data_IF_100029191059
#
_entry.id   IF_100029191059
#
_cell.length_a   1.000
_cell.length_b   1.000
_cell.length_c   1.000
_cell.angle_alpha   90.00
_cell.angle_beta   90.00
_cell.angle_gamma   90.00
#
_symmetry.space_group_name_H-M   'P 1'
#
loop_
_entity.id
_entity.type
_entity.pdbx_description
1 polymer ?
#
# COMPACT_ATOMS: atom_id res chain seq x y z
N UNK A 1 -9.69 20.37 -25.78
CA UNK A 1 -11.13 19.71 -25.44
C UNK A 1 -11.42 19.02 -26.37
N UNK A 2 -11.93 17.85 -26.51
CA UNK A 2 -12.94 17.08 -27.57
C UNK A 2 -14.08 18.14 -27.69
N UNK A 3 -14.29 17.55 -29.05
CA UNK A 3 -15.32 18.50 -29.66
C UNK A 3 -16.54 17.64 -30.35
N UNK A 4 -18.14 18.28 -30.80
CA UNK A 4 -19.02 17.88 -31.35
C UNK A 4 -19.45 18.73 -32.45
N UNK A 5 -19.50 18.24 -33.51
CA UNK A 5 -20.01 19.29 -34.96
C UNK A 5 -21.14 18.92 -35.08
N UNK A 6 -22.21 17.80 -34.69
CA UNK A 6 -23.39 18.35 -34.81
C UNK A 6 -24.21 18.77 -34.05
N UNK A 7 -25.26 19.60 -35.22
CA UNK A 7 -26.18 20.37 -34.67
C UNK A 7 -27.58 20.34 -34.93
N UNK A 8 -28.43 20.78 -33.98
CA UNK A 8 -29.84 20.82 -33.76
C UNK A 8 -30.29 21.39 -35.10
N UNK A 9 -31.15 20.94 -35.94
CA UNK A 9 -31.81 21.67 -37.12
C UNK A 9 -32.76 22.40 -36.71
N UNK A 10 -33.73 23.17 -37.69
CA UNK A 10 -34.48 24.41 -36.61
C UNK A 10 -34.40 24.45 -35.27
N UNK A 11 -33.04 25.06 -34.95
CA UNK A 11 -33.25 25.69 -33.39
C UNK A 11 -34.11 26.68 -32.73
N UNK A 12 -34.32 27.29 -34.04
CA UNK A 12 -35.49 28.34 -33.71
C UNK A 12 -36.72 28.01 -33.40
N UNK A 13 -37.14 26.90 -33.98
CA UNK A 13 -38.09 26.51 -33.71
C UNK A 13 -39.63 27.02 -34.92
N UNK A 14 -39.01 27.63 -35.95
CA UNK A 14 -39.39 28.83 -36.42
C UNK A 14 -41.00 28.30 -37.84
N UNK A 15 -40.97 26.98 -38.10
CA UNK A 15 -41.68 26.38 -38.87
C UNK A 15 -42.09 24.59 -38.42
N UNK A 16 -42.60 24.61 -37.10
CA UNK A 16 -42.57 23.35 -36.18
C UNK A 16 -44.26 23.16 -35.97
N UNK A 17 -44.53 22.04 -35.92
CA UNK A 17 -45.82 21.96 -35.57
C UNK A 17 -45.50 21.10 -33.98
N UNK A 18 -46.27 21.38 -33.06
CA UNK A 18 -46.53 21.18 -31.62
C UNK A 18 -46.52 19.52 -31.42
N UNK A 19 -45.88 18.98 -30.58
CA UNK A 19 -45.68 18.12 -30.40
C UNK A 19 -46.90 17.44 -30.05
N UNK A 20 -48.14 17.25 -30.04
CA UNK A 20 -49.65 17.08 -29.84
C UNK A 20 -50.28 17.07 -30.70
N UNK A 21 -50.01 17.51 -31.97
CA UNK A 21 -50.47 17.73 -33.07
C UNK A 21 -49.66 16.01 -34.07
N UNK A 22 -48.63 16.63 -33.55
CA UNK A 22 -47.23 15.96 -34.42
C UNK A 22 -47.38 14.26 -34.12
N UNK A 23 -47.85 13.83 -32.69
CA UNK A 23 -47.72 12.45 -31.86
C UNK A 23 -49.14 11.89 -32.46
N UNK A 24 -50.16 12.36 -33.07
CA UNK A 24 -51.64 12.41 -33.82
C UNK A 24 -51.62 12.32 -35.22
N UNK A 25 -50.81 13.01 -35.88
CA UNK A 25 -50.20 12.94 -37.50
C UNK A 25 -50.12 11.59 -38.21
N UNK A 26 -51.22 11.99 -38.98
CA UNK A 26 -51.36 10.14 -39.79
C UNK A 26 -50.15 10.08 -40.90
N UNK A 27 -49.48 11.45 -41.23
CA UNK A 27 -47.74 11.27 -41.68
C UNK A 27 -47.13 10.77 -40.95
N UNK A 28 -47.09 10.88 -39.96
CA UNK A 28 -46.13 10.35 -39.15
C UNK A 28 -46.38 8.63 -38.29
N UNK A 29 -47.69 8.61 -38.45
CA UNK A 29 -48.34 6.74 -38.05
C UNK A 29 -48.29 6.16 -38.93
N UNK A 30 -48.53 6.61 -40.45
CA UNK A 30 -49.12 6.01 -41.85
C UNK A 30 -47.89 6.13 -43.00
N UNK A 31 -47.18 7.28 -42.60
CA UNK A 31 -45.85 7.53 -43.68
C UNK A 31 -46.25 8.30 -44.68
N UNK A 32 -45.45 9.19 -44.91
CA UNK A 32 -46.35 9.92 -46.23
C UNK A 32 -46.48 9.38 -47.50
N UNK A 33 -47.80 10.22 -47.74
CA UNK A 33 -48.94 9.55 -48.75
C UNK A 33 -47.97 10.47 -50.52
N UNK A 34 -48.69 10.19 -51.34
CA UNK A 34 -48.39 10.88 -52.70
C UNK A 34 -49.07 11.94 -52.24
N UNK A 35 -48.40 13.21 -52.28
CA UNK A 35 -48.99 15.01 -52.33
C UNK A 35 -47.81 15.64 -52.08
N UNK A 36 -48.17 17.08 -51.64
CA UNK A 36 -47.43 17.42 -51.00
C UNK A 36 -47.58 17.37 -49.61
N UNK A 37 -46.40 16.97 -48.64
CA UNK A 37 -45.66 17.61 -47.73
C UNK A 37 -45.28 17.99 -46.67
N UNK A 38 -46.52 18.48 -45.86
CA UNK A 38 -46.31 19.32 -44.75
C UNK A 38 -44.97 19.49 -44.28
N UNK A 39 -44.37 20.89 -44.91
CA UNK A 39 -42.87 21.75 -44.21
C UNK A 39 -42.43 21.32 -42.82
N UNK A 40 -44.06 21.98 -42.18
CA UNK A 40 -44.09 22.06 -40.28
C UNK A 40 -43.75 20.47 -39.63
N UNK A 41 -44.20 20.08 -40.14
CA UNK A 41 -44.32 18.24 -39.77
C UNK A 41 -42.93 17.53 -40.34
N UNK A 42 -42.34 18.07 -41.07
CA UNK A 42 -41.03 17.51 -41.59
C UNK A 42 -40.06 17.89 -40.44
N UNK A 43 -40.15 19.33 -40.53
CA UNK A 43 -39.10 20.64 -39.94
C UNK A 43 -39.06 19.88 -38.11
N UNK A 44 -40.51 19.14 -37.61
CA UNK A 44 -40.27 18.60 -36.29
C UNK A 44 -39.78 17.14 -36.31
N UNK A 45 -39.80 16.38 -37.58
CA UNK A 45 -39.35 14.93 -37.52
C UNK A 45 -37.54 15.26 -37.76
N UNK A 46 -37.25 16.07 -38.60
CA UNK A 46 -35.92 16.18 -38.47
C UNK A 46 -35.03 17.25 -37.28
N UNK A 47 -35.91 18.15 -36.46
CA UNK A 47 -35.63 18.16 -35.01
C UNK A 47 -35.37 17.50 -34.06
N UNK A 48 -36.51 16.31 -34.22
CA UNK A 48 -35.99 15.52 -33.18
C UNK A 48 -35.34 14.91 -33.36
N UNK A 49 -34.52 14.15 -34.53
CA UNK A 49 -33.63 13.44 -34.94
C UNK A 49 -32.29 14.08 -35.02
N UNK A 50 -32.25 15.39 -35.20
CA UNK A 50 -30.64 15.96 -34.61
C UNK A 50 -30.70 16.48 -33.42
N UNK A 51 -31.71 16.43 -32.69
CA UNK A 51 -31.55 16.33 -30.95
C UNK A 51 -31.11 15.33 -30.78
N UNK A 52 -31.20 14.02 -30.94
CA UNK A 52 -30.41 12.82 -30.26
C UNK A 52 -29.26 13.00 -31.09
N UNK A 53 -29.05 12.87 -32.14
CA UNK A 53 -27.88 13.53 -32.61
C UNK A 53 -26.80 13.95 -32.18
N UNK A 54 -26.95 14.93 -31.82
CA UNK A 54 -26.32 16.16 -30.92
C UNK A 54 -26.07 16.07 -29.91
N UNK A 55 -27.13 15.70 -29.04
CA UNK A 55 -26.96 14.78 -27.34
C UNK A 55 -25.73 13.58 -27.44
N UNK A 56 -25.85 13.03 -28.31
CA UNK A 56 -25.07 12.09 -28.67
C UNK A 56 -23.27 11.89 -29.18
N UNK A 57 -23.72 13.00 -29.89
CA UNK A 57 -21.98 13.55 -30.26
C UNK A 57 -21.54 14.14 -28.99
N UNK A 58 -22.30 15.25 -27.80
CA UNK A 58 -21.92 15.19 -26.89
C UNK A 58 -21.61 14.73 -25.50
N UNK A 59 -22.09 13.57 -25.68
CA UNK A 59 -21.71 12.29 -24.76
C UNK A 59 -20.31 11.59 -25.31
N UNK A 60 -20.03 11.85 -26.65
CA UNK A 60 -18.96 11.45 -27.17
C UNK A 60 -17.36 12.20 -26.44
N UNK A 61 -18.31 13.25 -26.36
CA UNK A 61 -17.45 14.70 -26.10
C UNK A 61 -16.96 14.56 -24.97
N UNK A 62 -18.20 14.61 -24.04
CA UNK A 62 -17.78 14.64 -22.69
C UNK A 62 -17.04 13.72 -22.26
N UNK A 63 -17.14 12.47 -22.89
CA UNK A 63 -15.94 11.29 -22.29
C UNK A 63 -14.29 11.57 -23.13
N UNK A 64 -14.48 12.42 -23.90
CA UNK A 64 -12.79 12.94 -24.13
C UNK A 64 -12.16 12.45 -25.44
N UNK A 65 -13.71 12.38 -26.63
CA UNK A 65 -13.32 11.58 -28.01
C UNK A 65 -13.87 12.80 -28.71
N UNK A 66 -13.66 13.10 -30.30
CA UNK A 66 -14.24 14.16 -30.97
C UNK A 66 -15.29 13.32 -31.68
N UNK A 67 -16.51 13.74 -31.60
CA UNK A 67 -17.73 13.38 -32.70
C UNK A 67 -17.90 13.98 -33.75
N UNK A 68 -17.39 13.96 -34.55
CA UNK A 68 -17.40 14.78 -36.30
C UNK A 68 -17.66 13.72 -37.37
N UNK A 69 -18.75 14.28 -37.97
CA UNK A 69 -19.23 13.88 -39.57
C UNK A 69 -18.02 13.96 -40.72
N UNK A 70 -17.02 14.29 -40.61
CA UNK A 70 -16.24 13.86 -41.26
C UNK A 70 -15.40 13.11 -41.97
N UNK A 71 -16.11 11.87 -41.41
CA UNK A 71 -14.95 10.77 -40.87
C UNK A 71 -15.85 9.15 -40.39
N UNK A 72 -16.26 8.69 -41.12
CA UNK A 72 -17.39 7.92 -40.36
C UNK A 72 -16.54 6.28 -39.30
N UNK A 73 -15.13 6.18 -40.01
CA UNK A 73 -14.68 5.09 -39.18
C UNK A 73 -14.09 5.61 -38.42
N UNK A 74 -13.45 6.95 -38.01
CA UNK A 74 -13.16 7.88 -36.90
C UNK A 74 -14.10 7.96 -35.52
N UNK A 75 -15.50 8.34 -36.36
CA UNK A 75 -17.07 8.60 -35.80
C UNK A 75 -16.98 7.08 -34.59
N UNK A 76 -16.66 6.00 -35.61
CA UNK A 76 -17.40 4.95 -35.01
C UNK A 76 -16.48 3.97 -34.62
N UNK A 77 -14.90 4.04 -34.47
CA UNK A 77 -14.23 4.26 -33.23
C UNK A 77 -14.51 4.90 -31.81
N UNK A 78 -14.28 6.24 -31.97
CA UNK A 78 -14.61 7.30 -31.07
C UNK A 78 -16.04 6.91 -30.17
N UNK A 79 -17.55 6.73 -30.62
CA UNK A 79 -18.19 5.94 -30.20
C UNK A 79 -17.71 4.82 -29.33
N UNK A 80 -17.36 3.88 -30.00
CA UNK A 80 -16.64 2.47 -29.04
C UNK A 80 -15.94 2.80 -27.95
N UNK A 81 -14.77 3.95 -28.34
CA UNK A 81 -13.98 3.96 -27.22
C UNK A 81 -15.20 4.70 -26.21
N UNK A 82 -15.73 5.53 -25.98
CA UNK A 82 -16.87 6.76 -25.24
C UNK A 82 -17.76 5.95 -24.91
N UNK A 83 -18.18 4.87 -25.25
CA UNK A 83 -19.24 3.64 -24.68
C UNK A 83 -18.59 2.83 -23.79
N UNK A 84 -16.49 2.41 -23.83
CA UNK A 84 -16.22 1.80 -23.49
C UNK A 84 -15.47 2.66 -21.59
N UNK A 85 -15.14 3.66 -21.86
CA UNK A 85 -15.41 4.79 -20.53
C UNK A 85 -16.36 4.74 -19.73
N UNK A 86 -17.64 4.75 -20.57
CA UNK A 86 -18.46 4.76 -19.19
C UNK A 86 -18.53 3.20 -18.66
N UNK A 87 -17.84 2.31 -18.86
CA UNK A 87 -17.62 0.97 -17.95
C UNK A 87 -16.44 0.94 -17.03
N UNK A 88 -16.39 2.28 -16.80
CA UNK A 88 -14.78 2.69 -16.12
C UNK A 88 -13.89 1.55 -15.65
N UNK A 89 -13.17 1.73 -14.76
CA UNK A 89 -11.98 0.60 -14.75
C UNK A 89 -13.01 -0.56 -14.37
N UNK A 90 -14.02 -0.47 -14.21
CA UNK A 90 -14.41 -2.28 -14.06
C UNK A 90 -13.90 -3.11 -14.47
N UNK A 91 -13.46 -4.42 -14.29
CA UNK A 91 -13.29 -5.74 -14.64
C UNK A 91 -13.42 -6.06 -15.60
N UNK A 92 -11.99 -5.73 -16.85
CA UNK A 92 -11.92 -5.96 -17.93
C UNK A 92 -11.92 -7.39 -18.06
N UNK A 93 -12.64 -7.36 -19.18
CA UNK A 93 -13.04 -8.82 -19.53
C UNK A 93 -12.11 -8.86 -21.17
N UNK A 94 -12.10 -9.54 -21.10
CA UNK A 94 -10.61 -10.51 -22.44
C UNK A 94 -12.11 -9.80 -23.47
N UNK A 95 -11.51 -9.71 -24.80
CA UNK A 95 -11.98 -9.00 -25.99
C UNK A 95 -11.19 -9.44 -27.36
N UNK A 96 -12.09 -9.99 -28.20
CA UNK A 96 -11.47 -10.87 -29.22
C UNK A 96 -10.80 -9.03 -30.35
N UNK A 97 -9.87 -9.45 -31.08
CA UNK A 97 -9.19 -8.57 -32.11
C UNK A 97 -8.82 -7.53 -31.38
N UNK A 98 -8.77 -7.25 -29.86
CA UNK A 98 -8.30 -5.99 -28.87
C UNK A 98 -6.58 -5.81 -28.99
N UNK A 99 -6.38 -4.61 -28.92
CA UNK A 99 -4.90 -4.04 -28.80
C UNK A 99 -4.97 -4.10 -26.92
N UNK A 100 -4.00 -4.90 -26.29
CA UNK A 100 -3.92 -4.93 -24.98
C UNK A 100 -1.73 -4.41 -24.99
N UNK A 101 -1.85 -3.60 -23.84
CA UNK A 101 -0.48 -3.42 -23.28
C UNK A 101 0.00 -3.96 -22.39
N UNK A 102 1.40 -4.36 -22.38
CA UNK A 102 2.16 -4.47 -20.59
C UNK A 102 1.98 -4.20 -19.68
N UNK A 103 1.62 -5.08 -18.33
CA UNK A 103 0.82 -4.79 -17.43
C UNK A 103 -0.65 -4.42 -17.24
N UNK A 104 -1.93 -4.81 -18.39
CA UNK A 104 -3.43 -4.87 -18.42
C UNK A 104 -3.65 -6.22 -17.80
N UNK A 105 -4.61 -6.02 -16.59
CA UNK A 105 -4.92 -7.26 -15.96
C UNK A 105 -6.61 -7.31 -16.94
N UNK A 106 -7.00 -8.57 -17.17
CA UNK A 106 -8.20 -8.85 -17.81
C UNK A 106 -8.43 -10.56 -17.53
N UNK A 107 -10.24 -10.61 -17.25
CA UNK A 107 -10.83 -11.69 -16.98
C UNK A 107 -11.80 -12.45 -17.80
N UNK A 108 -11.72 -13.80 -17.82
CA UNK A 108 -12.37 -14.70 -19.03
C UNK A 108 -14.11 -14.58 -18.30
N UNK A 109 -14.88 -14.70 -19.84
CA UNK A 109 -16.30 -14.14 -19.60
C UNK A 109 -16.89 -15.73 -19.12
N UNK A 110 -16.15 -16.37 -19.43
CA UNK A 110 -16.97 -18.42 -19.43
C UNK A 110 -16.03 -18.61 -17.56
N UNK A 111 -14.75 -18.18 -17.62
CA UNK A 111 -14.33 -18.54 -16.12
C UNK A 111 -14.23 -17.92 -14.84
N UNK A 112 -15.41 -16.44 -15.40
CA UNK A 112 -15.52 -15.05 -14.39
C UNK A 112 -14.25 -14.89 -13.26
N UNK A 113 -14.20 -14.05 -12.20
CA UNK A 113 -13.87 -13.39 -11.02
C UNK A 113 -12.54 -15.06 -10.55
N UNK A 114 -13.15 -16.82 -11.13
CA UNK A 114 -11.95 -17.93 -10.46
C UNK A 114 -10.87 -17.20 -10.89
N UNK A 115 -10.47 -16.56 -12.24
CA UNK A 115 -8.91 -16.57 -12.40
C UNK A 115 -8.95 -15.25 -12.97
N UNK A 116 -8.17 -14.52 -13.26
CA UNK A 116 -7.30 -13.53 -13.89
C UNK A 116 -5.85 -13.71 -14.63
N UNK A 117 -5.98 -12.72 -15.56
CA UNK A 117 -4.89 -12.98 -16.68
C UNK A 117 -4.09 -11.85 -16.54
N UNK A 118 -2.60 -11.24 -16.85
CA UNK A 118 -2.05 -10.73 -16.29
C UNK A 118 -1.32 -10.39 -18.06
N UNK A 119 -1.33 -9.53 -18.75
CA UNK A 119 -0.43 -8.81 -20.00
C UNK A 119 1.08 -9.21 -19.72
N UNK A 120 1.93 -9.94 -20.02
CA UNK A 120 3.48 -9.92 -20.16
C UNK A 120 4.25 -9.31 -21.36
N UNK A 121 3.48 -9.46 -22.70
CA UNK A 121 3.74 -8.94 -23.62
C UNK A 121 2.73 -8.37 -24.76
N UNK A 122 2.63 -7.02 -25.07
CA UNK A 122 1.65 -6.36 -25.15
C UNK A 122 1.59 -6.64 -26.91
N UNK A 123 0.36 -6.66 -27.41
CA UNK A 123 0.17 -6.39 -28.96
C UNK A 123 -2.00 -6.56 -29.38
N UNK A 124 -1.93 -7.79 -30.02
CA UNK A 124 -3.65 -8.13 -30.58
C UNK A 124 -4.07 -9.09 -30.12
N UNK A 125 -5.26 -9.33 -29.50
CA UNK A 125 -5.42 -10.59 -29.04
C UNK A 125 -6.35 -12.03 -30.40
N UNK A 126 -6.31 -12.58 -30.22
CA UNK A 126 -7.25 -13.59 -31.24
C UNK A 126 -8.42 -13.14 -31.66
N UNK A 127 -8.84 -13.72 -32.48
CA UNK A 127 -10.18 -13.57 -33.21
C UNK A 127 -11.60 -13.77 -32.15
N UNK A 128 -10.67 -15.61 -31.54
CA UNK A 128 -11.71 -15.94 -30.28
C UNK A 128 -10.46 -15.91 -29.18
N UNK A 129 -11.36 -16.51 -28.00
CA UNK A 129 -10.79 -16.31 -26.74
C UNK A 129 -9.97 -17.76 -26.37
N UNK A 130 -8.75 -17.56 -26.09
CA UNK A 130 -7.75 -18.42 -25.92
C UNK A 130 -8.32 -19.67 -24.72
N UNK A 131 -7.31 -21.06 -25.26
CA UNK A 131 -7.84 -21.32 -23.83
C UNK A 131 -6.87 -21.43 -22.95
N UNK A 132 -7.19 -20.84 -22.02
CA UNK A 132 -6.08 -20.87 -21.19
C UNK A 132 -5.47 -22.09 -20.25
N UNK A 133 -4.46 -21.69 -19.70
CA UNK A 133 -3.45 -22.11 -18.99
C UNK A 133 -4.14 -22.39 -17.70
N UNK A 134 -3.42 -23.70 -17.00
CA UNK A 134 -3.29 -23.54 -15.47
C UNK A 134 -3.01 -21.90 -14.90
N UNK A 135 -2.71 -22.13 -13.35
CA UNK A 135 -2.31 -21.52 -12.57
C UNK A 135 -0.74 -20.84 -12.96
N UNK A 136 -0.13 -20.06 -13.18
CA UNK A 136 1.08 -19.43 -13.37
C UNK A 136 1.88 -20.03 -14.84
N UNK A 137 0.55 -20.68 -15.74
CA UNK A 137 0.94 -21.18 -17.17
C UNK A 137 0.95 -19.68 -18.19
N UNK A 138 1.82 -19.60 -19.04
CA UNK A 138 2.18 -18.87 -20.37
C UNK A 138 0.67 -19.38 -21.02
N UNK A 139 -0.23 -18.00 -21.80
CA UNK A 139 -1.02 -18.52 -22.68
C UNK A 139 -0.12 -17.23 -23.92
N UNK A 140 -0.54 -17.83 -25.14
CA UNK A 140 0.13 -17.17 -26.19
C UNK A 140 -1.51 -17.35 -27.04
N UNK A 141 -2.04 -15.55 -27.13
CA UNK A 141 -3.04 -15.28 -27.45
C UNK A 141 -2.67 -14.17 -28.84
N UNK A 142 -2.72 -14.83 -30.02
CA UNK A 142 -2.08 -14.21 -31.27
C UNK A 142 -0.78 -13.56 -31.16
N UNK A 143 -0.79 -12.36 -30.80
CA UNK A 143 0.60 -11.68 -30.38
C UNK A 143 0.60 -11.04 -28.87
N UNK A 144 -0.14 -11.07 -28.15
CA UNK A 144 -0.47 -11.01 -27.20
C UNK A 144 0.15 -12.25 -25.80
N UNK A 145 1.08 -12.23 -24.95
CA UNK A 145 1.03 -13.16 -24.03
C UNK A 145 0.11 -12.98 -22.77
N UNK A 146 -0.03 -14.05 -21.61
CA UNK A 146 -1.14 -14.14 -20.74
C UNK A 146 -0.69 -14.79 -20.14
N UNK A 147 0.32 -14.42 -18.41
CA UNK A 147 0.24 -15.31 -17.37
C UNK A 147 -1.24 -15.44 -16.41
N UNK A 148 -1.93 -16.88 -16.66
CA UNK A 148 -2.54 -17.47 -15.80
C UNK A 148 -2.64 -16.71 -14.58
N UNK A 149 -3.47 -16.25 -13.28
CA UNK A 149 -3.59 -16.54 -11.77
C UNK A 149 -4.71 -17.23 -11.60
N UNK A 150 -4.75 -17.29 -10.26
CA UNK A 150 -6.33 -17.39 -9.69
C UNK A 150 -6.49 -16.43 -9.27
N UNK A 151 -8.00 -16.64 -8.92
CA UNK A 151 -9.20 -14.97 -8.65
C UNK A 151 -8.49 -14.92 -7.47
N UNK A 152 -8.12 -15.25 -6.11
CA UNK A 152 -8.07 -15.03 -4.41
C UNK A 152 -6.64 -14.41 -5.12
N UNK A 153 -5.71 -14.30 -6.48
CA UNK A 153 -4.64 -13.81 -6.16
C UNK A 153 -4.83 -12.57 -6.66
N UNK A 154 -5.75 -11.83 -6.91
CA UNK A 154 -5.89 -10.85 -7.72
C UNK A 154 -5.84 -9.74 -6.47
N UNK A 155 -5.36 -9.67 -5.54
CA UNK A 155 -5.02 -9.00 -4.40
C UNK A 155 -3.22 -8.77 -4.61
N UNK A 156 -2.95 -7.66 -5.23
CA UNK A 156 -1.60 -6.95 -4.97
C UNK A 156 -0.76 -7.33 -6.23
N UNK A 157 -0.83 -6.84 -7.48
CA UNK A 157 0.42 -6.45 -8.12
C UNK A 157 1.29 -4.98 -8.01
N UNK A 158 0.23 -4.11 -6.52
CA UNK A 158 0.81 -2.93 -6.65
C UNK A 158 0.94 -2.96 -5.21
N UNK A 159 2.20 -2.97 -4.30
CA UNK A 159 2.41 -2.38 -3.40
C UNK A 159 2.95 -3.81 -2.49
N UNK A 160 3.42 -4.94 -3.31
CA UNK A 160 4.30 -5.92 -2.19
C UNK A 160 5.69 -5.16 -2.06
N UNK A 161 6.38 -4.79 -1.05
CA UNK A 161 7.24 -4.13 -0.61
C UNK A 161 8.87 -4.96 -1.74
N UNK A 162 10.02 -4.30 -1.68
CA UNK A 162 10.89 -5.33 -1.95
C UNK A 162 11.42 -6.79 -1.30
N UNK A 163 11.73 -7.53 -1.70
CA UNK A 163 12.79 -8.57 -0.63
C UNK A 163 13.54 -8.07 -0.29
N UNK A 164 13.83 -8.57 1.34
CA UNK A 164 14.83 -7.92 2.07
C UNK A 164 13.96 -6.82 3.21
N UNK A 165 12.67 -6.17 2.71
CA UNK A 165 11.87 -5.25 3.59
C UNK A 165 11.37 -5.80 4.46
N UNK A 166 11.69 -5.52 6.47
CA UNK A 166 11.72 -5.85 7.51
C UNK A 166 10.14 -4.76 7.97
N UNK A 167 9.25 -5.65 8.41
CA UNK A 167 8.33 -4.44 8.98
C UNK A 167 8.01 -5.37 10.74
N UNK A 168 7.29 -4.12 11.04
CA UNK A 168 6.86 -4.99 12.50
C UNK A 168 5.43 -5.49 12.32
N UNK A 169 5.09 -6.71 13.58
CA UNK A 169 3.88 -7.77 12.57
C UNK A 169 3.35 -7.64 14.18
N UNK A 170 2.08 -7.99 14.53
CA UNK A 170 1.05 -8.53 15.16
C UNK A 170 0.10 -9.50 14.52
N UNK A 171 0.71 -10.84 14.97
CA UNK A 171 -0.66 -11.82 14.05
C UNK A 171 0.19 -13.11 14.51
N UNK A 172 -0.48 -14.28 14.06
CA UNK A 172 -0.15 -15.74 14.14
C UNK A 172 0.80 -16.17 13.40
N UNK A 173 1.80 -16.76 14.03
CA UNK A 173 2.69 -17.66 12.79
C UNK A 173 2.26 -19.11 12.23
N UNK A 174 2.27 -19.54 11.47
CA UNK A 174 2.44 -21.35 10.91
C UNK A 174 3.40 -21.96 9.67
N UNK A 175 2.55 -22.84 9.33
CA UNK A 175 4.02 -23.40 8.47
C UNK A 175 5.11 -24.01 8.76
N UNK A 176 6.28 -24.82 8.84
CA UNK A 176 7.03 -25.49 9.11
C UNK A 176 8.00 -24.07 10.14
N UNK A 177 8.05 -25.11 11.28
CA UNK A 177 8.67 -24.29 12.38
C UNK A 177 7.91 -22.88 12.92
N UNK A 178 6.52 -22.54 12.48
CA UNK A 178 5.50 -21.42 12.86
C UNK A 178 6.70 -20.43 12.64
N UNK A 179 7.29 -20.16 11.24
CA UNK A 179 8.21 -19.51 10.63
C UNK A 179 7.06 -18.05 9.93
N UNK A 180 6.20 -18.09 9.39
CA UNK A 180 5.36 -17.49 8.33
C UNK A 180 4.09 -17.15 8.88
N UNK A 181 3.89 -15.99 8.88
CA UNK A 181 2.71 -15.05 9.17
C UNK A 181 1.79 -15.97 8.46
N UNK A 182 0.66 -15.85 9.01
CA UNK A 182 -1.04 -15.85 8.57
C UNK A 182 -1.48 -14.86 8.26
N UNK A 183 -2.18 -14.98 7.03
CA UNK A 183 -3.25 -13.98 6.89
C UNK A 183 -4.16 -14.13 7.69
N UNK A 184 -4.38 -12.94 7.79
CA UNK A 184 -6.40 -12.67 9.01
C UNK A 184 -7.14 -13.30 8.52
N UNK A 185 -7.11 -12.43 7.43
CA UNK A 185 -8.63 -12.28 6.10
C UNK A 185 -8.90 -14.41 5.59
N UNK A 186 -7.72 -14.64 5.29
CA UNK A 186 -7.88 -16.06 4.39
C UNK A 186 -7.58 -17.48 5.26
N UNK A 187 -6.64 -16.71 6.04
CA UNK A 187 -6.06 -17.76 7.46
C UNK A 187 -5.35 -18.49 6.87
N UNK A 188 -4.59 -18.46 5.44
CA UNK A 188 -3.55 -18.92 4.54
C UNK A 188 -2.49 -18.55 5.13
N UNK A 189 -1.41 -19.42 4.92
CA UNK A 189 0.10 -19.21 5.26
C UNK A 189 0.81 -18.20 3.99
N UNK A 190 1.38 -17.00 4.39
CA UNK A 190 2.25 -16.40 3.49
C UNK A 190 3.67 -16.78 3.57
N UNK A 191 4.00 -17.66 2.42
CA UNK A 191 5.25 -17.97 2.30
C UNK A 191 6.05 -16.96 1.70
N UNK A 192 6.18 -15.58 1.20
CA UNK A 192 6.58 -14.67 0.51
C UNK A 192 7.07 -13.50 1.60
N UNK A 193 6.87 -13.99 3.09
CA UNK A 193 7.14 -13.58 4.01
C UNK A 193 7.29 -14.12 5.29
N UNK A 194 8.99 -13.87 5.94
CA UNK A 194 9.36 -14.93 7.07
C UNK A 194 9.57 -14.38 8.35
N UNK A 195 9.57 -15.04 9.56
CA UNK A 195 9.95 -13.97 10.61
C UNK A 195 11.50 -13.74 10.71
N UNK A 196 11.72 -12.67 11.29
CA UNK A 196 13.40 -12.29 11.26
C UNK A 196 13.93 -12.78 13.15
N UNK A 197 14.16 -14.28 12.64
CA UNK A 197 14.93 -14.89 13.22
C UNK A 197 16.09 -15.60 13.10
N UNK A 198 17.31 -15.09 11.89
CA UNK A 198 18.42 -15.28 11.77
C UNK A 198 18.19 -17.16 10.66
N UNK A 199 17.07 -17.61 10.55
CA UNK A 199 17.28 -18.50 9.59
C UNK A 199 16.23 -17.91 8.07
N UNK A 200 16.41 -19.38 7.35
CA UNK A 200 16.45 -18.85 6.07
C UNK A 200 16.73 -17.45 5.07
N UNK A 201 18.07 -16.95 5.70
CA UNK A 201 18.31 -15.60 5.31
C UNK A 201 17.95 -14.29 5.47
N UNK A 202 16.66 -14.52 6.01
CA UNK A 202 16.60 -13.22 7.40
C UNK A 202 17.23 -13.08 7.66
N UNK A 203 17.55 -11.63 8.55
CA UNK A 203 18.11 -11.30 10.00
C UNK A 203 18.00 -11.64 10.98
N UNK A 204 18.36 -11.81 12.15
CA UNK A 204 17.69 -11.95 13.46
C UNK A 204 17.76 -10.64 14.03
N UNK A 205 16.59 -10.23 14.28
CA UNK A 205 15.77 -9.15 14.92
C UNK A 205 15.49 -9.32 16.38
N UNK A 206 15.02 -10.38 17.07
CA UNK A 206 14.57 -11.01 18.22
C UNK A 206 15.65 -10.12 19.61
N UNK A 207 14.69 -9.13 20.25
CA UNK A 207 15.73 -8.87 21.33
C UNK A 207 16.29 -7.27 21.12
N UNK A 208 16.33 -7.02 19.90
CA UNK A 208 16.71 -6.07 19.22
C UNK A 208 16.04 -4.86 18.73
N UNK A 209 16.80 -3.42 19.57
CA UNK A 209 16.46 -2.37 18.94
C UNK A 209 16.93 -1.35 17.50
N UNK A 210 16.02 -0.87 17.01
CA UNK A 210 16.31 -0.75 15.80
C UNK A 210 16.72 0.75 15.37
N UNK A 211 18.35 0.44 15.31
CA UNK A 211 18.91 1.35 14.92
C UNK A 211 19.00 2.18 13.36
N UNK A 212 18.95 3.09 12.97
CA UNK A 212 19.26 3.52 11.37
C UNK A 212 20.54 2.95 11.24
N UNK A 213 21.14 2.20 9.42
CA UNK A 213 22.38 2.74 9.42
C UNK A 213 22.91 4.02 9.14
N UNK A 214 24.31 4.05 9.69
CA UNK A 214 24.97 5.35 9.49
C UNK A 214 26.43 5.00 9.08
N UNK A 215 27.80 5.70 8.73
CA UNK A 215 28.94 5.23 8.46
C UNK A 215 29.44 4.87 10.02
N UNK A 216 29.46 4.82 10.90
CA UNK A 216 29.81 4.79 12.40
C UNK A 216 29.09 3.39 12.51
N UNK A 217 27.64 3.10 12.04
CA UNK A 217 26.85 1.88 12.80
C UNK A 217 26.39 1.45 11.19
N UNK A 218 27.54 0.89 10.00
CA UNK A 218 27.02 -0.07 9.26
C UNK A 218 25.67 -1.23 8.98
N UNK A 219 25.12 -1.36 8.10
CA UNK A 219 23.73 -2.30 8.65
C UNK A 219 24.24 -3.65 8.57
N UNK A 220 23.22 -4.35 9.28
CA UNK A 220 23.83 -5.67 9.95
C UNK A 220 24.73 -5.07 11.39
N UNK A 221 25.12 -4.26 11.70
CA UNK A 221 25.97 -4.08 13.16
C UNK A 221 24.79 -4.09 14.35
N UNK A 222 25.63 -4.86 15.50
CA UNK A 222 24.60 -5.60 16.55
C UNK A 222 25.61 -5.03 17.96
N UNK A 223 24.98 -4.45 18.86
CA UNK A 223 25.56 -3.94 20.08
C UNK A 223 24.36 -3.46 20.83
N UNK A 224 24.75 -2.87 22.28
CA UNK A 224 24.04 -2.23 23.46
C UNK A 224 23.75 -3.59 24.37
N UNK A 225 23.07 -3.20 25.58
CA UNK A 225 23.03 -3.79 27.12
C UNK A 225 21.77 -3.63 27.19
N UNK A 226 21.14 -4.39 27.52
CA UNK A 226 19.26 -4.61 28.78
C UNK A 226 19.86 -3.63 29.81
N UNK A 227 21.22 -4.22 30.63
CA UNK A 227 21.25 -3.64 31.86
C UNK A 227 22.65 -3.65 31.88
N UNK A 228 22.94 -2.21 32.69
CA UNK A 228 24.24 -1.92 32.85
C UNK A 228 24.74 -2.06 34.42
N UNK A 229 25.79 -2.70 35.01
CA UNK A 229 26.51 -2.49 36.22
C UNK A 229 27.28 -1.26 36.08
N UNK A 230 27.52 -0.39 36.90
CA UNK A 230 28.81 0.55 37.14
C UNK A 230 29.84 0.41 37.08
N UNK A 231 31.22 0.37 36.96
CA UNK A 231 31.98 0.18 37.06
C UNK A 231 32.73 0.99 38.31
N UNK A 232 34.40 1.39 38.82
CA UNK A 232 34.35 2.08 39.47
C UNK A 232 34.77 3.16 38.76
N UNK A 233 35.50 3.62 37.57
CA UNK A 233 35.67 4.80 36.92
C UNK A 233 34.45 5.44 36.45
N UNK A 234 33.33 4.60 36.64
CA UNK A 234 31.70 5.23 36.73
C UNK A 234 31.30 6.09 37.65
N UNK A 235 31.89 6.08 38.90
CA UNK A 235 31.59 6.65 40.07
C UNK A 235 32.25 7.76 40.27
N UNK A 236 31.70 9.39 40.80
CA UNK A 236 32.11 10.24 41.00
C UNK A 236 33.06 10.30 42.46
N UNK A 237 33.73 11.32 41.67
CA UNK A 237 34.85 11.42 42.99
C UNK A 237 34.02 12.26 44.48
N UNK A 238 33.93 11.57 45.79
CA UNK A 238 33.11 11.57 46.79
C UNK A 238 34.59 11.42 48.00
N UNK A 239 33.67 12.41 48.85
CA UNK A 239 34.36 12.02 50.55
C UNK A 239 33.71 11.72 51.67
N UNK A 240 34.47 11.22 52.85
CA UNK A 240 33.78 11.04 53.69
C UNK A 240 34.73 12.47 54.49
N UNK A 241 33.92 12.62 55.67
CA UNK A 241 34.17 13.22 56.58
C UNK A 241 33.52 12.87 58.24
N UNK A 242 34.20 12.35 59.28
CA UNK A 242 34.28 12.40 60.47
C UNK A 242 34.54 13.24 61.24
N UNK A 243 33.38 13.82 62.06
CA UNK A 243 33.58 14.59 63.11
C UNK A 243 33.45 14.07 64.65
N UNK A 244 34.55 14.31 65.08
CA UNK A 244 34.64 14.03 66.35
C UNK A 244 34.66 15.05 67.70
N UNK A 245 33.68 14.64 68.55
CA UNK A 245 33.03 15.23 69.60
C UNK A 245 33.91 15.06 71.02
N UNK A 246 34.37 15.80 71.33
CA UNK A 246 34.91 15.41 73.03
C UNK A 246 34.18 15.77 74.17
N UNK A 247 33.35 15.65 74.72
CA UNK A 247 32.82 16.43 76.26
C UNK A 247 33.73 16.90 77.01
N UNK A 248 33.73 17.69 77.52
CA UNK A 248 34.60 18.02 78.87
C UNK A 248 33.37 18.49 79.68
N UNK A 249 33.01 17.50 80.27
CA UNK A 249 31.99 18.17 81.58
C UNK A 249 33.09 17.32 82.70
N UNK A 250 33.28 18.28 83.65
CA UNK A 250 33.83 18.33 84.81
C UNK A 250 34.43 17.05 85.70
N UNK A 251 35.73 16.98 85.63
CA UNK A 251 36.46 16.17 86.74
C UNK A 251 37.09 14.96 86.23
N UNK A 252 38.64 14.79 85.79
CA UNK A 252 39.10 14.28 85.87
C UNK A 252 38.87 12.66 84.63
N UNK A 253 39.16 12.77 83.29
CA UNK A 253 39.67 11.90 82.13
C UNK A 253 40.73 11.58 81.77
N UNK A 254 41.29 10.18 82.10
CA UNK A 254 42.33 9.91 81.48
C UNK A 254 42.06 9.37 79.69
N UNK A 255 41.96 11.15 79.07
CA UNK A 255 41.43 11.48 77.70
C UNK A 255 42.69 10.81 76.98
N UNK A 256 42.16 9.21 76.32
CA UNK A 256 43.33 8.81 75.69
C UNK A 256 43.50 9.54 74.92
N UNK A 257 44.37 10.53 74.80
CA UNK A 257 44.72 11.35 73.54
C UNK A 257 44.84 10.76 72.10
N UNK A 258 44.17 11.26 71.22
CA UNK A 258 45.25 10.15 69.88
C UNK A 258 46.20 11.16 69.63
N UNK A 259 47.02 10.54 70.01
CA UNK A 259 49.07 10.93 69.24
C UNK A 259 49.59 11.75 70.22
N UNK A 260 49.66 11.55 71.43
CA UNK A 260 51.13 11.52 71.90
C UNK A 260 51.98 10.27 72.36
N UNK A 261 52.45 9.51 71.38
CA UNK A 261 53.50 8.77 71.02
C UNK A 261 54.09 8.90 72.30
N UNK A 262 54.13 8.20 73.63
CA UNK A 262 55.16 7.83 75.12
C UNK A 262 56.00 7.61 73.83
N UNK A 263 57.17 8.11 74.09
CA UNK A 263 58.82 7.68 74.29
C UNK A 263 58.70 6.25 74.24
N UNK A 264 59.08 5.55 72.84
CA UNK A 264 59.30 4.02 72.87
C UNK A 264 58.21 3.01 72.42
N UNK A 265 56.93 3.57 71.85
CA UNK A 265 55.69 2.83 71.18
C UNK A 265 55.92 3.76 69.34
N UNK A 266 55.97 2.97 68.46
CA UNK A 266 56.11 3.55 66.97
C UNK A 266 54.56 4.34 67.05
N UNK A 267 53.87 4.85 65.90
CA UNK A 267 52.65 5.15 65.66
C UNK A 267 51.83 4.22 65.68
N UNK A 268 50.90 4.32 66.47
CA UNK A 268 49.82 3.26 65.87
C UNK A 268 48.36 3.80 65.55
N UNK A 269 48.26 3.35 64.25
CA UNK A 269 47.57 4.31 63.18
C UNK A 269 45.85 3.69 63.38
N UNK A 270 44.80 4.56 64.26
CA UNK A 270 43.76 3.42 64.01
C UNK A 270 42.89 3.87 62.87
N UNK A 271 42.49 3.21 62.13
CA UNK A 271 41.44 3.18 60.85
C UNK A 271 40.18 2.97 61.34
N UNK A 272 39.68 4.21 61.34
CA UNK A 272 37.92 4.31 61.20
C UNK A 272 37.67 4.02 60.05
N UNK A 273 37.24 2.86 59.48
CA UNK A 273 36.12 2.65 58.07
C UNK A 273 34.66 3.11 58.29
N UNK A 274 34.28 3.83 57.23
CA UNK A 274 32.76 3.26 57.08
C UNK A 274 32.27 2.28 56.69
N UNK A 275 31.30 1.71 57.02
CA UNK A 275 30.54 0.41 56.41
C UNK A 275 30.12 0.99 54.94
N UNK A 276 30.58 -0.41 54.28
CA UNK A 276 30.16 0.12 52.56
C UNK A 276 28.76 -0.39 52.21
N UNK A 277 28.23 0.50 51.13
CA UNK A 277 26.96 0.62 50.48
C UNK A 277 26.96 0.44 49.05
N UNK A 278 26.57 -0.67 48.53
CA UNK A 278 25.85 -1.20 47.42
C UNK A 278 26.85 -1.74 46.71
N UNK A 279 26.27 -3.10 45.94
CA UNK A 279 26.77 -4.57 45.82
C UNK A 279 26.73 -4.33 44.56
N UNK A 280 27.07 -3.53 43.79
CA UNK A 280 27.43 -3.53 42.35
C UNK A 280 26.21 -4.11 41.15
N UNK A 281 25.00 -4.12 41.93
CA UNK A 281 23.63 -4.49 40.96
C UNK A 281 23.34 -4.02 39.53
N UNK A 282 23.31 -4.61 38.61
CA UNK A 282 23.02 -4.05 37.42
C UNK A 282 21.97 -3.07 37.35
N UNK A 283 21.31 -2.08 36.76
CA UNK A 283 20.24 -1.53 36.59
C UNK A 283 19.74 -1.87 35.11
N UNK A 284 18.12 -1.71 34.98
CA UNK A 284 18.34 -1.73 33.82
C UNK A 284 18.55 -0.36 32.86
N UNK A 285 18.66 -0.53 31.42
CA UNK A 285 18.86 0.58 30.72
C UNK A 285 18.36 0.39 29.69
N UNK A 286 16.83 -0.46 29.72
CA UNK A 286 16.31 -0.28 28.49
C UNK A 286 14.80 0.49 28.60
N UNK A 287 14.55 1.58 27.87
CA UNK A 287 13.25 2.03 27.90
C UNK A 287 12.01 1.45 28.56
N UNK A 288 10.65 2.23 28.73
CA UNK A 288 9.66 1.10 28.51
C UNK A 288 9.12 0.59 26.89
N UNK A 289 8.93 -0.13 26.97
CA UNK A 289 9.09 -0.66 25.56
C UNK A 289 7.69 -1.52 25.41
N UNK A 290 6.80 -1.76 24.04
CA UNK A 290 6.24 -3.22 23.60
C UNK A 290 6.49 -3.82 22.59
N UNK A 291 6.44 -5.21 22.66
CA UNK A 291 7.45 -6.33 21.96
C UNK A 291 6.42 -6.53 20.76
N UNK A 292 6.78 -6.62 19.35
CA UNK A 292 6.79 -6.75 17.93
C UNK A 292 7.31 -8.09 17.63
N UNK A 293 6.71 -8.70 16.96
CA UNK A 293 7.75 -9.78 15.78
C UNK A 293 8.31 -8.87 14.76
N UNK A 294 8.93 -9.12 14.26
CA UNK A 294 9.28 -8.20 12.69
C UNK A 294 9.42 -9.82 11.71
N UNK A 295 8.69 -9.56 10.59
CA UNK A 295 8.80 -10.20 9.75
C UNK A 295 9.38 -9.63 8.39
N UNK A 296 9.99 -10.42 7.84
CA UNK A 296 10.96 -9.57 6.11
C UNK A 296 9.83 -10.61 4.76
N UNK A 297 10.16 -9.39 3.89
CA UNK A 297 9.48 -10.06 2.91
C UNK A 297 10.92 -10.70 1.80
N UNK A 298 10.92 -12.12 1.77
CA UNK A 298 11.73 -12.80 1.06
C UNK A 298 11.39 -13.40 -0.29
N UNK A 299 10.53 -13.03 -0.61
CA UNK A 299 9.99 -12.88 -2.32
C UNK A 299 9.31 -12.03 -2.86
#
# INVERSE_FOLDING_TARGET
MATSNFLVFDQNKQNMIDHSVYQSSNYRINGVTPGIAPSAMHNKMFYQWSMMVTAFGQFVANQGFDASDADLALLTNNITQALLSLAGSSVLFWQPNTKYTVSDIVYSKNLGMAKWFYCTQGGISGAAEPTWAANEGITTDNTVRWVTHAGGSALVSGGVPPAGVALPFRGSFGGTGNKYPIDRLSGKINTSWHICDGTDGTQDLRGRFILVASSAYPAGTSGGAAAVTLSIDQIPSHSHGSQYYSHSSDGIHEGRELGQAGAGVGPEYWTYPTTETGDGQPHTNMPPFYSLAYIEQIA
#
